data_IF_326113616021
#
_entry.id   IF_326113616021
#
_cell.length_a   1.000
_cell.length_b   1.000
_cell.length_c   1.000
_cell.angle_alpha   90.00
_cell.angle_beta   90.00
_cell.angle_gamma   90.00
#
_symmetry.space_group_name_H-M   'P 1'
#
loop_
_entity.id
_entity.type
_entity.pdbx_description
1 polymer ?
#
# COMPACT_ATOMS: atom_id res chain seq x y z
N UNK A 1 1.12 -17.78 5.59
CA UNK A 1 -0.47 -17.73 5.35
C UNK A 1 -0.07 -16.15 4.32
N UNK A 2 0.44 -15.07 4.75
CA UNK A 2 1.21 -14.46 3.87
C UNK A 2 1.71 -15.12 2.36
N UNK A 3 2.36 -15.74 2.77
CA UNK A 3 3.41 -15.74 1.09
C UNK A 3 2.54 -16.61 0.09
N UNK A 4 1.23 -17.22 0.89
CA UNK A 4 0.29 -17.92 0.28
C UNK A 4 -0.53 -17.11 -0.74
N UNK A 5 -0.97 -15.77 -0.23
CA UNK A 5 -1.94 -15.16 -0.32
C UNK A 5 -0.99 -14.34 -1.65
N UNK A 6 0.14 -14.06 -1.45
CA UNK A 6 1.33 -13.22 -2.21
C UNK A 6 0.63 -14.31 -3.99
N UNK A 7 1.12 -15.76 -3.37
CA UNK A 7 0.76 -16.44 -4.47
C UNK A 7 -0.66 -16.53 -5.69
N UNK A 8 -2.00 -16.38 -4.17
CA UNK A 8 -2.66 -16.17 -4.77
C UNK A 8 -2.86 -15.75 -6.02
N UNK A 9 -2.93 -14.25 -5.57
CA UNK A 9 -2.97 -13.34 -6.17
C UNK A 9 -2.06 -12.94 -7.21
N UNK A 10 -0.92 -13.31 -7.09
CA UNK A 10 0.03 -13.91 -8.64
C UNK A 10 -0.76 -14.56 -9.68
N UNK A 11 -1.40 -15.94 -9.38
CA UNK A 11 -2.09 -16.67 -9.91
C UNK A 11 -3.13 -16.18 -10.43
N UNK A 12 -3.66 -15.39 -9.97
CA UNK A 12 -5.04 -14.99 -10.14
C UNK A 12 -4.79 -13.45 -11.65
N UNK A 13 -3.81 -12.91 -11.31
CA UNK A 13 -3.50 -11.52 -12.10
C UNK A 13 -2.86 -12.42 -13.21
N UNK A 14 -2.47 -13.22 -13.02
CA UNK A 14 -1.82 -14.14 -14.45
C UNK A 14 -2.86 -14.60 -15.22
N UNK A 15 -3.84 -15.54 -14.62
CA UNK A 15 -5.04 -16.09 -15.15
C UNK A 15 -5.90 -14.80 -15.67
N UNK A 16 -6.02 -13.40 -15.19
CA UNK A 16 -6.96 -12.42 -15.98
C UNK A 16 -6.11 -12.37 -17.52
N UNK A 17 -5.36 -12.15 -16.92
CA UNK A 17 -4.04 -11.44 -18.29
C UNK A 17 -4.58 -12.45 -19.33
N UNK A 18 -4.08 -13.81 -19.41
CA UNK A 18 -4.28 -15.10 -20.12
C UNK A 18 -5.17 -15.07 -20.98
N UNK A 19 -6.51 -14.92 -19.65
CA UNK A 19 -8.13 -14.87 -20.27
C UNK A 19 -8.76 -13.43 -21.27
N UNK A 20 -7.75 -12.28 -20.94
CA UNK A 20 -8.13 -11.23 -21.58
C UNK A 20 -7.32 -11.27 -22.95
N UNK A 21 -5.88 -11.99 -23.40
CA UNK A 21 -5.44 -12.55 -24.26
C UNK A 21 -5.97 -13.61 -25.55
N UNK A 22 -6.64 -14.51 -24.65
CA UNK A 22 -7.47 -15.10 -25.78
C UNK A 22 -8.75 -14.58 -25.91
N UNK A 23 -9.62 -13.98 -25.38
CA UNK A 23 -10.59 -12.59 -25.48
C UNK A 23 -10.38 -12.41 -27.18
N UNK A 24 -8.90 -11.51 -26.56
CA UNK A 24 -8.47 -10.58 -28.31
C UNK A 24 -8.35 -11.42 -29.34
N UNK A 25 -8.23 -12.57 -29.47
CA UNK A 25 -8.11 -13.49 -30.49
C UNK A 25 -9.68 -13.54 -31.19
N UNK A 26 -10.87 -13.56 -30.45
CA UNK A 26 -11.90 -13.91 -31.51
C UNK A 26 -12.55 -12.22 -32.08
N UNK A 27 -13.12 -12.77 -33.20
CA UNK A 27 -13.08 -12.46 -34.19
C UNK A 27 -14.58 -10.98 -33.69
N UNK A 28 -15.39 -11.67 -32.82
CA UNK A 28 -16.33 -10.51 -32.52
C UNK A 28 -15.59 -9.30 -31.95
N UNK A 29 -14.54 -9.47 -31.27
CA UNK A 29 -14.00 -8.13 -30.62
C UNK A 29 -12.84 -7.74 -31.37
N UNK A 30 -12.56 -8.11 -32.49
CA UNK A 30 -11.76 -7.46 -33.09
C UNK A 30 -11.98 -6.68 -34.44
N UNK A 31 -13.03 -6.31 -34.29
CA UNK A 31 -13.70 -5.72 -35.92
C UNK A 31 -14.72 -5.13 -35.25
N UNK A 32 -15.18 -3.46 -36.04
CA UNK A 32 -16.08 -2.83 -36.24
C UNK A 32 -16.58 -2.16 -34.37
N UNK A 33 -17.77 -2.38 -33.98
CA UNK A 33 -18.16 -1.94 -32.39
C UNK A 33 -17.95 -2.81 -31.64
N UNK A 34 -17.13 -4.02 -31.49
CA UNK A 34 -16.81 -5.44 -30.66
C UNK A 34 -15.12 -4.57 -30.21
N UNK A 35 -14.38 -4.18 -31.34
CA UNK A 35 -13.22 -4.24 -31.45
C UNK A 35 -12.96 -2.49 -30.64
N UNK A 36 -13.74 -1.68 -30.73
CA UNK A 36 -13.61 -0.26 -29.88
C UNK A 36 -13.99 -0.74 -28.47
N UNK A 37 -14.88 -1.13 -27.94
CA UNK A 37 -15.80 -1.90 -26.99
C UNK A 37 -14.61 -2.61 -25.89
N UNK A 38 -14.10 -3.62 -26.42
CA UNK A 38 -12.97 -4.65 -26.55
C UNK A 38 -11.39 -3.69 -26.47
N UNK A 39 -11.06 -3.27 -26.64
CA UNK A 39 -9.49 -1.85 -27.01
C UNK A 39 -10.04 -1.37 -25.40
N UNK A 40 -10.90 -0.82 -24.56
CA UNK A 40 -11.16 0.07 -24.01
C UNK A 40 -11.26 -0.91 -22.57
N UNK A 41 -12.17 -2.25 -22.36
CA UNK A 41 -12.02 -2.94 -21.92
C UNK A 41 -10.27 -3.93 -21.53
N UNK A 42 -9.80 -3.86 -22.49
CA UNK A 42 -7.79 -3.95 -22.72
C UNK A 42 -7.42 -3.07 -21.69
N UNK A 43 -8.00 -1.90 -21.84
CA UNK A 43 -6.63 -0.95 -21.29
C UNK A 43 -7.18 -0.75 -19.86
N UNK A 44 -8.21 -0.72 -19.29
CA UNK A 44 -8.62 -0.95 -18.00
C UNK A 44 -7.94 -3.00 -17.57
N UNK A 45 -7.96 -3.43 -18.24
CA UNK A 45 -7.37 -4.60 -17.75
C UNK A 45 -6.41 -5.04 -17.13
N UNK A 46 -5.57 -4.45 -18.46
CA UNK A 46 -3.58 -3.96 -18.31
C UNK A 46 -3.73 -3.22 -17.26
N UNK A 47 -4.10 -2.31 -17.15
CA UNK A 47 -3.63 -0.75 -15.94
C UNK A 47 -4.00 -1.57 -14.30
N UNK A 48 -5.01 -2.82 -14.37
CA UNK A 48 -5.65 -3.33 -13.27
C UNK A 48 -4.05 -4.05 -13.23
N UNK A 49 -4.14 -4.92 -13.93
CA UNK A 49 -3.05 -5.92 -13.85
C UNK A 49 -2.06 -5.62 -13.31
N UNK A 50 -1.30 -4.65 -13.90
CA UNK A 50 -0.28 -3.59 -13.59
C UNK A 50 -0.49 -3.33 -12.21
N UNK A 51 -1.16 -2.39 -11.83
CA UNK A 51 -1.21 -2.50 -10.25
C UNK A 51 -0.89 -2.88 -9.49
N UNK A 52 -1.48 -4.50 -9.56
CA UNK A 52 -2.16 -5.63 -8.74
C UNK A 52 -0.80 -5.73 -8.50
N UNK A 53 -0.12 -6.26 -9.94
CA UNK A 53 1.46 -7.00 -9.95
C UNK A 53 2.15 -6.15 -8.95
N UNK A 54 2.31 -4.46 -9.17
CA UNK A 54 3.35 -3.60 -8.77
C UNK A 54 3.01 -3.69 -7.23
N UNK A 55 1.19 -3.87 -6.89
CA UNK A 55 1.31 -3.41 -5.27
C UNK A 55 1.66 -5.39 -4.74
N UNK A 56 1.67 -6.02 -5.75
CA UNK A 56 1.97 -7.33 -4.56
C UNK A 56 3.80 -7.57 -4.35
N UNK A 57 4.41 -7.16 -5.42
CA UNK A 57 6.05 -7.09 -5.42
C UNK A 57 7.08 -5.82 -3.94
N UNK A 58 5.56 -4.72 -3.85
CA UNK A 58 5.75 -3.66 -3.04
C UNK A 58 5.12 -4.11 -1.53
N UNK A 59 4.35 -4.92 -1.43
CA UNK A 59 3.86 -5.20 -0.34
C UNK A 59 4.88 -6.49 0.05
N UNK A 60 5.03 -7.56 -0.93
CA UNK A 60 6.13 -8.40 -0.50
C UNK A 60 7.31 -7.42 0.35
N UNK A 61 8.19 -6.53 -0.55
CA UNK A 61 8.92 -5.75 -0.28
C UNK A 61 8.96 -5.26 1.23
N UNK A 62 7.77 -4.88 1.86
CA UNK A 62 7.77 -4.23 2.83
C UNK A 62 7.62 -5.32 4.08
N UNK A 63 7.48 -6.36 3.92
CA UNK A 63 6.76 -7.38 5.23
C UNK A 63 8.03 -7.95 5.65
N UNK A 64 8.93 -7.70 5.68
CA UNK A 64 9.84 -7.72 6.77
C UNK A 64 9.89 -6.35 7.95
N UNK A 65 9.82 -5.14 7.18
CA UNK A 65 9.92 -4.55 7.65
C UNK A 65 8.12 -4.21 8.89
N UNK A 66 7.33 -5.08 8.53
CA UNK A 66 6.06 -4.52 8.92
C UNK A 66 6.07 -5.60 10.19
N UNK A 67 6.79 -6.79 10.09
CA UNK A 67 7.14 -7.57 11.64
C UNK A 67 8.24 -7.09 12.32
N UNK A 68 8.90 -6.11 11.99
CA UNK A 68 9.95 -5.30 12.82
C UNK A 68 9.37 -4.49 13.48
N UNK A 69 8.47 -3.36 12.86
CA UNK A 69 7.65 -2.16 13.28
C UNK A 69 6.45 -2.98 13.96
N UNK A 70 5.57 -3.92 13.87
CA UNK A 70 4.25 -4.58 14.55
C UNK A 70 5.02 -5.44 15.92
N UNK A 71 5.68 -5.97 15.51
CA UNK A 71 5.97 -7.11 17.12
C UNK A 71 7.04 -6.05 18.34
N UNK A 72 7.47 -4.89 18.12
CA UNK A 72 7.90 -4.40 19.17
C UNK A 72 7.58 -2.91 19.88
N UNK A 73 6.20 -2.67 19.66
CA UNK A 73 5.61 -1.92 19.85
C UNK A 73 4.85 -1.79 21.34
N UNK A 74 4.62 -3.20 21.89
CA UNK A 74 4.25 -3.50 23.23
C UNK A 74 4.86 -2.96 24.33
N UNK A 75 4.08 -2.88 25.19
CA UNK A 75 4.61 -1.75 26.66
C UNK A 75 5.97 -2.36 26.82
N UNK A 76 6.14 -0.96 26.84
CA UNK A 76 7.96 -0.98 27.11
C UNK A 76 8.12 -0.30 28.43
N UNK A 77 9.14 -0.82 29.00
CA UNK A 77 8.84 -0.48 30.09
C UNK A 77 10.34 0.66 30.47
N UNK A 78 11.43 1.22 29.63
CA UNK A 78 11.56 2.19 29.44
C UNK A 78 12.16 3.19 28.02
N UNK A 79 12.62 4.41 28.42
CA UNK A 79 12.46 5.17 27.30
C UNK A 79 13.80 4.51 26.31
N UNK A 80 14.94 4.08 27.04
CA UNK A 80 15.80 3.00 26.46
C UNK A 80 15.21 1.87 25.57
N UNK A 81 14.36 1.26 25.34
CA UNK A 81 13.95 0.16 24.69
C UNK A 81 12.72 0.79 23.92
N UNK A 82 12.45 1.50 24.01
CA UNK A 82 11.21 2.56 23.08
C UNK A 82 12.32 2.84 22.54
N UNK A 83 13.62 3.61 22.60
CA UNK A 83 14.40 4.30 21.77
C UNK A 83 14.59 3.22 20.22
N UNK A 84 15.30 2.15 21.21
CA UNK A 84 15.82 1.00 20.14
C UNK A 84 14.90 0.64 19.00
N UNK A 85 13.74 0.14 19.63
CA UNK A 85 12.61 -0.40 19.01
C UNK A 85 12.17 0.45 18.03
N UNK A 86 11.93 1.49 18.09
CA UNK A 86 11.51 2.64 16.83
C UNK A 86 12.77 2.61 16.12
N UNK A 87 14.12 2.80 16.43
CA UNK A 87 15.27 2.23 15.25
C UNK A 87 15.35 1.03 14.58
N UNK A 88 15.24 0.31 15.41
CA UNK A 88 15.04 -0.95 14.94
C UNK A 88 14.17 -0.72 13.92
N UNK A 89 12.85 -0.33 13.88
CA UNK A 89 11.72 -0.15 12.93
C UNK A 89 12.24 0.62 11.56
N UNK A 90 13.04 1.58 11.82
CA UNK A 90 13.22 2.79 11.60
C UNK A 90 14.14 2.13 10.19
N UNK A 91 15.48 1.19 11.00
CA UNK A 91 16.42 0.98 9.95
C UNK A 91 15.68 -0.52 8.76
N UNK A 92 14.53 -1.14 9.28
CA UNK A 92 14.35 -2.22 8.71
C UNK A 92 13.23 -1.49 7.18
N UNK A 93 12.42 -0.44 7.37
CA UNK A 93 11.84 0.59 6.59
C UNK A 93 12.53 1.10 5.63
N UNK A 94 13.70 1.67 6.01
CA UNK A 94 15.08 1.93 5.20
C UNK A 94 15.80 1.14 4.47
N UNK A 95 15.63 -0.42 4.43
CA UNK A 95 16.04 -1.38 4.17
C UNK A 95 14.63 -1.82 3.06
N UNK A 96 13.90 -1.75 3.24
CA UNK A 96 12.41 -2.34 2.06
C UNK A 96 13.17 -1.37 0.87
N UNK A 97 12.73 -2.56 -0.46
CA UNK A 97 13.75 -2.81 -1.92
C UNK A 97 12.20 -1.95 -2.30
N UNK A 98 12.64 -2.76 -3.83
CA UNK A 98 11.74 -2.37 -4.83
C UNK A 98 9.96 -2.15 -4.36
N UNK A 99 9.67 -0.80 -3.70
CA UNK A 99 8.36 -0.63 -3.69
C UNK A 99 7.61 0.42 -5.44
N UNK A 100 7.68 -0.65 -6.74
CA UNK A 100 6.92 -0.07 -7.77
C UNK A 100 5.33 0.85 -7.16
N UNK A 101 4.26 0.25 -6.57
CA UNK A 101 3.41 0.64 -6.86
C UNK A 101 3.50 1.83 -5.55
N UNK A 102 3.16 3.02 -6.04
CA UNK A 102 3.34 4.96 -6.14
C UNK A 102 2.12 5.03 -4.81
N UNK A 103 1.56 4.16 -4.33
CA UNK A 103 0.51 4.08 -2.97
C UNK A 103 1.39 3.60 -1.75
N UNK A 104 2.17 2.37 -2.21
CA UNK A 104 2.74 1.80 -1.07
C UNK A 104 4.43 2.86 -1.07
N UNK A 105 5.05 3.00 -1.89
CA UNK A 105 6.45 3.70 -1.88
C UNK A 105 5.66 5.22 -0.66
N UNK A 106 4.60 5.71 -1.35
CA UNK A 106 4.48 6.90 -1.00
C UNK A 106 4.00 7.19 0.88
N UNK A 107 3.55 5.47 1.40
CA UNK A 107 2.99 5.56 2.53
C UNK A 107 4.66 4.80 3.06
N UNK A 108 4.96 4.33 2.61
CA UNK A 108 6.93 3.91 3.28
C UNK A 108 7.52 4.84 3.88
N UNK A 109 7.79 5.50 2.82
CA UNK A 109 8.77 7.08 2.71
C UNK A 109 7.59 8.27 3.76
N UNK A 110 6.60 7.89 4.17
CA UNK A 110 5.32 8.74 5.39
C UNK A 110 6.63 8.44 6.60
N UNK A 111 6.07 7.10 6.60
CA UNK A 111 6.15 5.90 7.70
C UNK A 111 7.94 6.19 8.02
N UNK A 112 9.46 6.02 7.26
CA UNK A 112 10.57 6.82 7.84
C UNK A 112 10.51 7.92 7.82
N UNK A 113 9.84 9.11 7.38
CA UNK A 113 9.83 10.07 8.20
C UNK A 113 9.18 10.53 9.43
N UNK A 114 8.04 10.01 9.91
CA UNK A 114 7.63 9.77 11.30
C UNK A 114 8.20 9.35 12.49
N UNK A 115 8.91 7.71 12.10
CA UNK A 115 9.90 7.29 12.61
C UNK A 115 11.34 8.17 12.95
N UNK A 116 11.47 8.77 11.91
CA UNK A 116 12.99 9.83 12.10
C UNK A 116 12.55 11.12 12.73
N UNK A 117 11.40 10.99 12.72
CA UNK A 117 11.06 12.49 14.03
C UNK A 117 10.84 11.79 14.95
N UNK A 118 10.58 10.49 15.00
CA UNK A 118 10.02 10.15 16.61
C UNK A 118 11.51 9.97 17.33
N UNK A 119 12.46 9.16 17.00
CA UNK A 119 13.75 8.98 17.23
C UNK A 119 14.55 10.33 17.46
N UNK A 120 13.97 11.68 16.41
CA UNK A 120 14.65 12.52 16.92
C UNK A 120 13.73 13.50 18.73
N UNK A 121 12.60 13.06 18.98
CA UNK A 121 12.29 13.22 19.68
C UNK A 121 12.56 12.69 21.35
N UNK A 122 12.20 11.42 21.08
CA UNK A 122 12.91 10.51 22.37
C UNK A 122 14.31 10.49 22.58
N UNK A 123 15.06 10.95 21.80
CA UNK A 123 16.65 11.48 22.18
C UNK A 123 17.06 12.62 22.96
N UNK A 124 15.84 13.67 22.75
CA UNK A 124 15.46 14.58 23.29
C UNK A 124 15.08 14.24 24.62
N UNK A 125 14.02 13.36 24.97
CA UNK A 125 13.50 13.24 26.03
C UNK A 125 14.22 12.54 27.04
N UNK A 126 15.00 11.68 26.31
CA UNK A 126 15.79 10.69 26.90
C UNK A 126 17.51 11.22 27.95
N UNK A 127 17.84 12.85 27.15
CA UNK A 127 18.67 13.63 27.27
C UNK A 127 18.23 14.56 28.98
N UNK A 128 17.32 14.27 29.29
CA UNK A 128 16.55 15.61 30.64
C UNK A 128 17.16 14.73 31.52
N UNK A 129 17.58 15.10 32.86
CA UNK A 129 18.36 14.73 33.43
C UNK A 129 17.16 14.92 35.24
N UNK A 130 16.40 15.51 34.44
CA UNK A 130 15.24 16.32 35.74
C UNK A 130 13.48 16.16 34.74
N UNK A 131 12.89 15.02 34.41
CA UNK A 131 11.64 15.63 33.88
C UNK A 131 10.86 15.82 34.41
N UNK A 132 10.36 15.43 35.68
CA UNK A 132 9.76 15.95 36.51
C UNK A 132 10.15 16.88 37.18
N UNK A 133 10.91 17.37 37.14
CA UNK A 133 10.90 18.82 37.77
C UNK A 133 11.08 19.88 37.15
N UNK A 134 12.27 20.68 36.93
CA UNK A 134 12.68 21.92 36.23
C UNK A 134 12.54 21.78 34.85
N UNK A 135 12.67 20.65 34.42
CA UNK A 135 12.44 20.09 33.14
C UNK A 135 11.19 19.96 32.39
N UNK A 136 10.33 19.74 33.39
CA UNK A 136 8.86 19.11 33.24
C UNK A 136 8.11 19.86 32.03
N UNK A 137 7.90 20.94 31.95
CA UNK A 137 7.75 21.92 30.75
C UNK A 137 8.00 21.36 29.09
N UNK A 138 8.97 21.26 28.93
CA UNK A 138 10.09 20.83 27.86
C UNK A 138 9.51 19.49 27.58
N UNK A 139 9.88 18.43 28.73
CA UNK A 139 9.40 17.00 28.56
C UNK A 139 7.56 17.10 28.25
N UNK A 140 6.81 18.08 28.92
CA UNK A 140 5.84 18.01 28.46
C UNK A 140 5.29 17.90 26.79
N UNK A 141 5.76 19.21 26.55
CA UNK A 141 5.70 19.55 25.29
C UNK A 141 6.45 18.83 24.02
N UNK A 142 7.40 17.60 24.50
CA UNK A 142 7.89 16.76 23.64
C UNK A 142 6.75 15.43 23.79
N UNK A 143 6.68 14.66 24.94
CA UNK A 143 5.57 13.97 25.12
C UNK A 143 4.17 14.27 24.40
N UNK A 144 4.04 15.43 24.48
CA UNK A 144 2.80 16.00 23.10
C UNK A 144 3.17 15.49 22.02
N UNK A 145 4.33 16.16 21.19
CA UNK A 145 4.51 16.59 20.13
C UNK A 145 5.14 14.80 19.61
N UNK A 146 5.62 13.83 20.51
CA UNK A 146 5.39 12.44 20.48
C UNK A 146 3.98 11.91 20.08
N UNK A 147 3.24 12.30 20.84
CA UNK A 147 1.18 11.69 20.53
C UNK A 147 1.09 12.41 18.87
N UNK A 148 1.46 13.69 18.88
CA UNK A 148 1.15 14.31 17.56
C UNK A 148 1.42 13.71 16.24
N UNK A 149 3.04 12.76 16.58
CA UNK A 149 3.85 11.96 15.26
C UNK A 149 2.91 10.61 15.38
N UNK A 150 2.70 9.96 16.50
CA UNK A 150 2.11 8.82 16.72
C UNK A 150 0.69 8.62 16.53
N UNK A 151 -0.28 9.97 16.21
CA UNK A 151 -1.52 10.15 15.71
C UNK A 151 -1.33 10.63 13.85
N UNK A 152 -0.45 10.95 13.77
CA UNK A 152 0.25 11.14 11.75
C UNK A 152 0.39 10.17 11.69
N UNK A 153 1.08 9.19 12.26
CA UNK A 153 1.89 7.99 11.60
C UNK A 153 -0.02 7.55 11.63
N UNK A 154 -0.89 7.37 12.30
CA UNK A 154 -2.26 6.58 12.21
C UNK A 154 -2.95 7.05 11.18
N UNK A 155 -3.02 8.24 10.97
CA UNK A 155 -3.29 9.03 9.71
C UNK A 155 -2.74 8.96 8.55
N UNK A 156 -1.54 8.83 8.41
CA UNK A 156 -1.08 7.97 7.10
C UNK A 156 -1.06 6.50 6.65
N UNK A 157 -1.91 5.77 7.35
CA UNK A 157 -2.41 4.54 7.45
C UNK A 157 -3.89 4.42 6.91
N UNK A 158 -4.64 5.58 7.41
CA UNK A 158 -5.82 5.69 7.15
C UNK A 158 -5.89 6.12 5.77
N UNK A 159 -5.02 7.40 5.00
CA UNK A 159 -4.75 7.67 3.89
C UNK A 159 -4.08 6.43 2.91
N UNK A 160 -3.33 5.52 3.49
CA UNK A 160 -2.70 4.65 2.46
C UNK A 160 -3.94 3.26 1.87
N UNK A 161 -4.78 3.41 2.77
CA UNK A 161 -6.58 2.15 2.57
C UNK A 161 -6.65 3.30 2.09
N UNK A 162 -7.41 3.80 1.82
CA UNK A 162 -7.98 5.03 1.25
C UNK A 162 -7.43 5.05 -0.30
N UNK A 163 -5.96 5.34 -0.38
CA UNK A 163 -5.70 5.52 -1.66
C UNK A 163 -5.73 4.32 -2.33
N UNK A 164 -5.39 3.44 -1.74
CA UNK A 164 -5.20 1.80 -2.25
C UNK A 164 -6.97 1.73 -2.97
N UNK A 165 -7.64 1.80 -2.39
CA UNK A 165 -9.09 2.04 -2.59
C UNK A 165 -9.28 2.52 -4.10
N UNK A 166 -8.84 4.11 -4.37
CA UNK A 166 -9.46 5.10 -4.96
C UNK A 166 -8.46 4.62 -6.38
N UNK A 167 -7.44 4.02 -5.98
CA UNK A 167 -6.52 3.28 -7.27
C UNK A 167 -7.37 2.59 -8.41
N UNK A 168 -7.80 1.09 -7.53
CA UNK A 168 -8.60 0.19 -7.02
C UNK A 168 -10.17 0.34 -8.36
N UNK A 169 -10.86 1.38 -7.69
CA UNK A 169 -11.85 1.40 -8.32
C UNK A 169 -11.53 2.29 -9.26
N UNK A 170 -10.43 3.37 -9.31
CA UNK A 170 -9.77 3.68 -10.87
C UNK A 170 -9.59 2.91 -12.41
N UNK A 171 -9.07 1.91 -12.02
CA UNK A 171 -8.90 1.35 -13.07
C UNK A 171 -9.06 -0.29 -12.88
N UNK A 172 -10.91 -0.30 -12.27
CA UNK A 172 -11.84 -0.86 -12.21
C UNK A 172 -12.21 -1.77 -13.39
N UNK A 173 -11.80 -2.68 -14.10
CA UNK A 173 -12.43 -2.63 -15.79
C UNK A 173 -13.49 -3.53 -15.70
N UNK A 174 -14.53 -3.40 -14.35
CA UNK A 174 -16.41 -4.03 -14.71
C UNK A 174 -17.13 -3.67 -15.22
N UNK A 175 -17.31 -2.03 -15.59
CA UNK A 175 -18.03 -1.19 -16.45
C UNK A 175 -17.54 -1.37 -17.87
N UNK A 176 -16.33 -1.22 -18.34
CA UNK A 176 -15.86 -1.74 -19.35
C UNK A 176 -16.12 -3.07 -20.04
N UNK A 177 -16.11 -4.35 -18.82
CA UNK A 177 -16.86 -5.51 -19.09
C UNK A 177 -18.24 -5.57 -19.52
N UNK A 178 -19.01 -5.30 -18.75
CA UNK A 178 -20.12 -4.66 -18.63
C UNK A 178 -20.52 -4.44 -20.04
N UNK A 179 -19.63 -3.37 -20.68
CA UNK A 179 -20.46 -2.67 -21.80
C UNK A 179 -19.73 -3.65 -22.96
N UNK A 180 -18.97 -4.09 -22.81
CA UNK A 180 -18.54 -5.00 -24.01
C UNK A 180 -19.06 -6.33 -23.92
N UNK A 181 -19.63 -6.54 -22.80
CA UNK A 181 -21.15 -8.28 -22.72
C UNK A 181 -22.50 -7.80 -23.20
N UNK A 182 -22.78 -6.87 -23.02
CA UNK A 182 -23.84 -6.36 -23.40
C UNK A 182 -23.76 -6.20 -24.82
N UNK A 183 -23.06 -5.92 -25.44
CA UNK A 183 -23.02 -5.22 -27.08
C UNK A 183 -22.78 -6.82 -27.50
N UNK A 184 -21.81 -7.67 -27.30
CA UNK A 184 -21.56 -9.15 -27.66
C UNK A 184 -23.19 -9.87 -27.53
N UNK A 185 -23.88 -9.88 -26.26
CA UNK A 185 -25.14 -10.66 -26.17
C UNK A 185 -26.20 -10.26 -27.10
N UNK A 186 -26.30 -8.87 -27.42
CA UNK A 186 -26.86 -8.36 -28.23
C UNK A 186 -26.90 -8.92 -29.92
N UNK A 187 -25.32 -9.09 -30.26
CA UNK A 187 -24.99 -9.01 -31.42
C UNK A 187 -25.25 -10.54 -31.68
N UNK A 188 -25.22 -11.52 -30.71
CA UNK A 188 -25.66 -12.97 -30.77
C UNK A 188 -27.48 -13.07 -30.94
N UNK A 189 -28.29 -12.12 -30.10
CA UNK A 189 -29.42 -12.34 -30.06
C UNK A 189 -30.04 -12.02 -31.68
N UNK A 190 -29.35 -10.90 -32.10
CA UNK A 190 -30.24 -10.63 -33.35
C UNK A 190 -29.72 -11.09 -34.76
N UNK A 191 -29.05 -12.08 -34.81
CA UNK A 191 -29.07 -12.91 -35.60
C UNK A 191 -29.73 -14.50 -35.79
#
# INVERSE_FOLDING_TARGET
MFENDVKAAREAATKVKSENEELGKLKAVRVGEGGKKYKVFKEKVDAYVQYVDDLIVSVNSTYEAKDECGTRTSIVSSIKQYKRNIEECLQALKEVKETPNTDVKAYVSKMIYHYESLVSVVDKMASFSDPYGDQYSQYSALSSKRSDIVSDMGDTLSDYNSNINKHIDEVDPKDAARDLSDYLVDKVRSK
#
